data_IF_438481858124
#
_entry.id   IF_438481858124
#
_cell.length_a   1.000
_cell.length_b   1.000
_cell.length_c   1.000
_cell.angle_alpha   90.00
_cell.angle_beta   90.00
_cell.angle_gamma   90.00
#
_symmetry.space_group_name_H-M   'P 1'
#
loop_
_entity.id
_entity.type
_entity.pdbx_description
1 polymer ?
2 non-polymer ?
3 water ?
#
# COMPACT_ATOMS: atom_id res chain seq x y z
N UNK A 1 -5.10 15.31 6.89
CA UNK A 1 -3.63 15.21 6.62
C UNK A 1 -2.95 14.57 7.83
N UNK A 2 -2.83 13.23 7.84
CA UNK A 2 -2.08 12.57 8.93
C UNK A 2 -0.65 12.23 8.47
N UNK A 3 -0.47 11.66 7.29
CA UNK A 3 0.88 11.29 6.80
C UNK A 3 1.54 12.53 6.17
N UNK A 4 2.73 12.87 6.67
CA UNK A 4 3.53 14.00 6.17
C UNK A 4 4.95 13.55 5.82
N UNK A 5 5.02 12.40 5.15
CA UNK A 5 6.24 12.00 4.51
C UNK A 5 5.84 11.63 3.08
N UNK A 6 6.33 12.38 2.12
CA UNK A 6 6.06 12.05 0.72
C UNK A 6 7.42 12.03 0.03
N UNK A 7 7.48 11.28 -1.07
CA UNK A 7 8.61 11.12 -1.96
C UNK A 7 8.68 12.42 -2.77
N UNK A 8 9.80 13.12 -2.66
CA UNK A 8 10.05 14.23 -3.55
C UNK A 8 10.58 13.67 -4.87
N UNK A 9 10.10 14.27 -5.95
CA UNK A 9 10.60 14.00 -7.31
C UNK A 9 10.21 12.62 -7.80
N UNK A 10 9.08 12.09 -7.33
CA UNK A 10 8.60 10.80 -7.76
C UNK A 10 8.33 10.77 -9.27
N UNK A 11 8.83 9.72 -9.92
CA UNK A 11 8.53 9.43 -11.31
C UNK A 11 7.58 8.22 -11.30
N UNK A 12 6.27 8.45 -11.49
CA UNK A 12 5.27 7.41 -11.29
C UNK A 12 5.44 6.30 -12.35
N UNK A 13 5.93 6.64 -13.55
CA UNK A 13 6.12 5.62 -14.61
C UNK A 13 7.08 4.51 -14.13
N UNK A 14 8.04 4.86 -13.27
CA UNK A 14 9.14 3.98 -12.81
C UNK A 14 8.68 3.00 -11.72
N UNK A 15 7.46 3.14 -11.22
CA UNK A 15 6.95 2.19 -10.23
C UNK A 15 6.20 1.06 -10.94
N UNK A 16 6.14 1.08 -12.28
CA UNK A 16 5.45 0.03 -13.03
C UNK A 16 6.02 -1.36 -12.71
N UNK A 17 5.14 -2.34 -12.78
CA UNK A 17 5.54 -3.75 -12.71
C UNK A 17 5.13 -4.46 -11.42
N UNK A 18 5.87 -5.55 -11.17
CA UNK A 18 5.55 -6.48 -10.12
C UNK A 18 6.02 -5.94 -8.76
N UNK A 19 5.16 -6.11 -7.76
CA UNK A 19 5.43 -5.86 -6.37
C UNK A 19 4.78 -6.92 -5.49
N UNK A 20 5.32 -7.01 -4.28
CA UNK A 20 4.94 -7.90 -3.20
C UNK A 20 4.68 -7.07 -1.94
N UNK A 21 3.55 -7.29 -1.28
CA UNK A 21 3.26 -6.62 -0.01
C UNK A 21 3.99 -7.32 1.15
N UNK A 22 5.24 -6.94 1.40
CA UNK A 22 6.07 -7.64 2.37
C UNK A 22 5.52 -7.40 3.79
N UNK A 23 5.13 -6.16 4.10
CA UNK A 23 4.58 -5.84 5.41
C UNK A 23 3.46 -4.81 5.29
N UNK A 24 2.54 -4.86 6.26
CA UNK A 24 1.45 -3.90 6.30
C UNK A 24 1.17 -3.49 7.74
N UNK A 25 0.72 -2.25 7.94
CA UNK A 25 0.39 -1.76 9.26
C UNK A 25 -0.85 -0.85 9.16
N UNK A 26 -1.66 -0.78 10.21
CA UNK A 26 -2.87 0.02 10.20
C UNK A 26 -3.08 0.70 11.55
N UNK A 27 -3.88 1.78 11.54
CA UNK A 27 -4.18 2.60 12.70
C UNK A 27 -5.10 1.84 13.65
N UNK A 28 -5.90 0.91 13.13
CA UNK A 28 -6.91 0.21 13.87
C UNK A 28 -6.77 -1.27 13.51
N UNK A 29 -6.77 -2.11 14.55
CA UNK A 29 -6.53 -3.54 14.45
C UNK A 29 -7.52 -4.13 13.45
N UNK A 30 -8.80 -3.74 13.57
CA UNK A 30 -9.94 -4.25 12.79
C UNK A 30 -9.72 -4.04 11.27
N UNK A 31 -8.80 -3.17 10.86
CA UNK A 31 -8.55 -2.87 9.41
C UNK A 31 -7.73 -3.98 8.73
N UNK A 32 -6.98 -4.76 9.53
CA UNK A 32 -6.10 -5.80 9.04
C UNK A 32 -6.28 -7.16 9.75
N UNK A 33 -7.01 -7.23 10.86
CA UNK A 33 -7.01 -8.43 11.79
C UNK A 33 -7.41 -9.76 11.10
N UNK A 34 -8.65 -9.80 10.59
CA UNK A 34 -9.18 -10.93 9.79
C UNK A 34 -8.60 -10.93 8.38
N UNK A 35 -8.67 -12.08 7.69
CA UNK A 35 -8.19 -12.25 6.32
C UNK A 35 -9.11 -11.47 5.36
N UNK A 36 -10.39 -11.29 5.72
CA UNK A 36 -11.37 -10.53 4.93
C UNK A 36 -11.49 -9.08 5.40
N UNK A 37 -10.57 -8.61 6.24
CA UNK A 37 -10.53 -7.22 6.72
C UNK A 37 -10.43 -6.28 5.54
N UNK A 38 -11.08 -5.09 5.63
CA UNK A 38 -11.25 -4.23 4.46
C UNK A 38 -9.96 -3.76 3.78
N UNK A 39 -8.89 -3.54 4.56
CA UNK A 39 -7.66 -3.03 3.96
C UNK A 39 -6.57 -4.10 3.92
N UNK A 40 -6.95 -5.36 4.17
CA UNK A 40 -6.01 -6.45 3.97
C UNK A 40 -5.98 -6.80 2.48
N UNK A 41 -5.08 -6.13 1.74
CA UNK A 41 -5.01 -6.26 0.30
C UNK A 41 -3.55 -6.54 -0.06
N UNK A 42 -3.36 -7.36 -1.09
CA UNK A 42 -2.03 -7.80 -1.47
C UNK A 42 -1.79 -7.26 -2.87
N UNK A 43 -0.79 -6.40 -3.01
CA UNK A 43 -0.51 -5.81 -4.28
C UNK A 43 0.11 -6.88 -5.18
N UNK A 44 -0.26 -6.86 -6.46
CA UNK A 44 0.28 -7.73 -7.51
C UNK A 44 1.10 -6.85 -8.48
N UNK A 45 0.49 -5.79 -9.02
CA UNK A 45 1.16 -5.07 -10.08
C UNK A 45 0.66 -3.64 -10.08
N UNK A 46 1.58 -2.72 -10.38
CA UNK A 46 1.27 -1.30 -10.61
C UNK A 46 1.43 -0.99 -12.11
N UNK A 47 0.40 -0.32 -12.64
CA UNK A 47 0.28 -0.01 -14.05
C UNK A 47 -0.07 1.46 -14.23
N UNK A 48 0.96 2.32 -14.19
CA UNK A 48 0.80 3.74 -14.48
C UNK A 48 0.31 3.97 -15.92
N UNK A 49 -0.61 4.93 -16.10
CA UNK A 49 -1.13 5.22 -17.43
C UNK A 49 -0.26 6.31 -18.02
N UNK A 50 -0.28 6.54 -19.35
CA UNK A 50 0.42 7.67 -19.97
C UNK A 50 0.09 9.05 -19.37
N UNK A 51 -1.17 9.23 -18.94
CA UNK A 51 -1.63 10.51 -18.36
C UNK A 51 -1.16 10.63 -16.90
N UNK A 52 -0.69 9.55 -16.28
CA UNK A 52 -0.08 9.62 -14.96
C UNK A 52 -0.98 9.15 -13.83
N UNK A 53 -2.15 8.60 -14.16
CA UNK A 53 -2.98 7.83 -13.25
C UNK A 53 -2.31 6.48 -12.94
N UNK A 54 -2.77 5.82 -11.86
CA UNK A 54 -2.13 4.59 -11.40
C UNK A 54 -3.20 3.49 -11.31
N UNK A 55 -3.08 2.50 -12.20
CA UNK A 55 -3.92 1.31 -12.11
C UNK A 55 -3.24 0.25 -11.22
N UNK A 56 -4.03 -0.31 -10.30
CA UNK A 56 -3.51 -1.24 -9.30
C UNK A 56 -4.21 -2.60 -9.45
N UNK A 57 -3.41 -3.66 -9.62
CA UNK A 57 -3.88 -5.04 -9.58
C UNK A 57 -3.57 -5.59 -8.18
N UNK A 58 -4.58 -6.17 -7.54
CA UNK A 58 -4.31 -6.70 -6.20
C UNK A 58 -5.24 -7.89 -5.94
N UNK A 59 -4.91 -8.59 -4.87
CA UNK A 59 -5.72 -9.69 -4.37
C UNK A 59 -6.34 -9.23 -3.05
N UNK A 60 -7.58 -9.67 -2.80
CA UNK A 60 -8.21 -9.47 -1.53
C UNK A 60 -9.07 -10.71 -1.22
N UNK A 61 -9.12 -11.10 0.04
CA UNK A 61 -9.97 -12.19 0.45
C UNK A 61 -11.39 -11.68 0.63
N UNK A 62 -12.32 -12.23 -0.15
CA UNK A 62 -13.74 -11.88 -0.09
C UNK A 62 -14.61 -13.12 -0.30
N UNK A 63 -15.51 -13.37 0.67
CA UNK A 63 -16.46 -14.48 0.64
C UNK A 63 -15.74 -15.82 0.46
N UNK A 64 -14.88 -16.18 1.42
CA UNK A 64 -14.21 -17.48 1.48
C UNK A 64 -13.37 -17.80 0.26
N UNK A 65 -12.82 -16.79 -0.42
CA UNK A 65 -11.90 -17.00 -1.53
C UNK A 65 -11.06 -15.75 -1.78
N UNK A 66 -9.92 -15.97 -2.44
CA UNK A 66 -8.99 -14.95 -2.77
C UNK A 66 -9.41 -14.44 -4.13
N UNK A 67 -9.83 -13.18 -4.17
CA UNK A 67 -10.40 -12.57 -5.37
C UNK A 67 -9.46 -11.47 -5.87
N UNK A 68 -9.35 -11.39 -7.18
CA UNK A 68 -8.52 -10.44 -7.83
C UNK A 68 -9.23 -9.09 -7.85
N UNK A 69 -8.52 -7.97 -7.85
CA UNK A 69 -9.27 -6.73 -8.05
C UNK A 69 -8.40 -5.79 -8.88
N UNK A 70 -9.04 -4.90 -9.64
CA UNK A 70 -8.37 -3.80 -10.35
C UNK A 70 -8.90 -2.50 -9.75
N UNK A 71 -8.00 -1.60 -9.37
CA UNK A 71 -8.32 -0.32 -8.75
C UNK A 71 -7.67 0.79 -9.59
N UNK A 72 -8.35 1.92 -9.76
CA UNK A 72 -7.72 3.09 -10.37
C UNK A 72 -7.52 4.19 -9.31
N UNK A 73 -6.25 4.60 -9.13
CA UNK A 73 -5.90 5.75 -8.35
C UNK A 73 -5.61 6.93 -9.28
N UNK A 74 -6.48 7.93 -9.26
CA UNK A 74 -6.32 9.11 -10.10
C UNK A 74 -5.24 10.04 -9.53
N UNK A 75 -4.47 10.65 -10.43
CA UNK A 75 -3.44 11.60 -10.03
C UNK A 75 -4.06 12.87 -9.44
N UNK A 76 -3.24 13.54 -8.62
CA UNK A 76 -3.51 14.91 -8.15
C UNK A 76 -2.45 15.88 -8.69
N UNK A 77 -2.52 17.10 -8.19
CA UNK A 77 -1.49 18.10 -8.40
C UNK A 77 -0.18 17.80 -7.66
N UNK A 78 -0.23 16.89 -6.68
CA UNK A 78 0.96 16.46 -5.99
C UNK A 78 1.36 15.12 -6.59
N UNK A 79 2.56 15.02 -7.19
CA UNK A 79 3.00 13.77 -7.81
C UNK A 79 2.94 12.53 -6.91
N UNK A 80 3.21 12.68 -5.61
CA UNK A 80 3.25 11.52 -4.73
C UNK A 80 1.86 11.13 -4.19
N UNK A 81 0.80 11.87 -4.51
CA UNK A 81 -0.52 11.67 -3.92
C UNK A 81 -1.58 11.40 -5.00
N UNK A 82 -2.36 10.34 -4.79
CA UNK A 82 -3.42 9.86 -5.71
C UNK A 82 -4.72 9.67 -4.93
N UNK A 83 -5.85 9.65 -5.63
CA UNK A 83 -7.15 9.53 -5.03
C UNK A 83 -7.81 8.30 -5.65
N UNK A 84 -8.35 7.42 -4.81
CA UNK A 84 -9.09 6.26 -5.29
C UNK A 84 -10.58 6.65 -5.30
N UNK A 85 -11.30 6.35 -6.38
CA UNK A 85 -12.73 6.73 -6.42
C UNK A 85 -13.55 5.70 -5.66
N UNK A 86 -14.17 6.14 -4.55
CA UNK A 86 -14.96 5.32 -3.62
C UNK A 86 -16.01 6.21 -2.94
N UNK A 87 -16.84 5.62 -2.06
CA UNK A 87 -17.97 6.33 -1.43
C UNK A 87 -17.45 7.59 -0.70
N UNK A 88 -16.36 7.41 0.05
CA UNK A 88 -15.63 8.51 0.70
C UNK A 88 -14.24 8.56 0.07
N UNK A 89 -13.71 9.77 -0.12
CA UNK A 89 -12.41 9.98 -0.75
C UNK A 89 -11.30 9.28 0.05
N UNK A 90 -10.43 8.54 -0.66
CA UNK A 90 -9.31 7.83 -0.07
C UNK A 90 -8.01 8.17 -0.82
N UNK A 91 -7.10 8.84 -0.12
CA UNK A 91 -5.84 9.29 -0.66
C UNK A 91 -4.79 8.18 -0.49
N UNK A 92 -4.05 7.95 -1.57
CA UNK A 92 -2.86 7.15 -1.54
C UNK A 92 -1.66 8.07 -1.61
N UNK A 93 -0.73 7.89 -0.68
CA UNK A 93 0.51 8.67 -0.68
C UNK A 93 1.69 7.72 -0.82
N UNK A 94 2.60 8.04 -1.74
CA UNK A 94 3.87 7.37 -1.82
C UNK A 94 4.87 8.09 -0.93
N UNK A 95 5.40 7.39 0.09
CA UNK A 95 6.31 7.97 1.08
C UNK A 95 7.72 8.01 0.53
N UNK A 96 8.07 6.94 -0.19
CA UNK A 96 9.46 6.64 -0.49
C UNK A 96 9.55 5.41 -1.37
N UNK A 97 10.46 5.46 -2.34
CA UNK A 97 10.75 4.35 -3.22
C UNK A 97 12.14 4.57 -3.80
N UNK A 98 12.77 3.44 -4.12
CA UNK A 98 13.92 3.44 -5.00
C UNK A 98 13.63 2.73 -6.33
N UNK A 99 12.36 2.43 -6.62
CA UNK A 99 11.87 1.89 -7.91
C UNK A 99 12.33 0.44 -8.15
N UNK A 100 13.58 0.16 -7.80
CA UNK A 100 14.26 -1.08 -8.13
C UNK A 100 14.16 -2.12 -7.03
N UNK A 101 13.81 -1.76 -5.78
CA UNK A 101 13.70 -2.71 -4.67
C UNK A 101 12.44 -2.51 -3.80
N UNK A 102 12.19 -1.29 -3.28
CA UNK A 102 11.13 -1.08 -2.33
C UNK A 102 10.31 0.17 -2.64
N UNK A 103 9.05 0.15 -2.18
CA UNK A 103 8.19 1.32 -2.25
C UNK A 103 7.35 1.31 -0.97
N UNK A 104 7.30 2.43 -0.27
CA UNK A 104 6.46 2.58 0.94
C UNK A 104 5.29 3.48 0.58
N UNK A 105 4.07 3.06 0.92
CA UNK A 105 2.88 3.86 0.66
C UNK A 105 1.90 3.73 1.83
N UNK A 106 1.07 4.77 2.00
CA UNK A 106 0.02 4.75 2.91
C UNK A 106 -1.27 5.09 2.18
N UNK A 107 -2.38 4.65 2.74
CA UNK A 107 -3.65 5.12 2.27
C UNK A 107 -4.49 5.55 3.46
N UNK A 108 -5.15 6.70 3.34
CA UNK A 108 -5.84 7.23 4.46
C UNK A 108 -7.25 7.67 4.14
N UNK A 109 -8.08 7.73 5.19
CA UNK A 109 -9.45 8.21 5.15
C UNK A 109 -9.42 9.74 5.26
N UNK A 110 -10.02 10.43 4.27
CA UNK A 110 -9.95 11.89 4.20
C UNK A 110 -10.54 12.56 5.46
N UNK A 111 -11.70 12.11 5.95
CA UNK A 111 -12.32 12.76 7.11
C UNK A 111 -12.94 11.70 8.03
N UNK A 112 -12.67 11.76 9.33
CA UNK A 112 -13.37 10.88 10.31
C UNK A 112 -13.87 11.56 11.59
N UNK A 113 -13.24 12.54 12.25
CA UNK A 113 -11.95 13.20 12.08
C UNK A 113 -10.65 12.42 12.37
N UNK A 114 -10.63 11.52 13.35
CA UNK A 114 -9.41 10.85 13.76
C UNK A 114 -8.76 10.17 12.54
N UNK A 115 -9.57 9.43 11.78
CA UNK A 115 -9.30 8.83 10.44
C UNK A 115 -8.49 7.53 10.54
N UNK A 116 -8.66 6.69 9.52
CA UNK A 116 -8.05 5.40 9.40
C UNK A 116 -6.86 5.51 8.43
N UNK A 117 -5.82 4.71 8.66
CA UNK A 117 -4.60 4.75 7.90
C UNK A 117 -4.07 3.33 7.78
N UNK A 118 -3.73 2.89 6.55
CA UNK A 118 -3.03 1.62 6.33
C UNK A 118 -1.83 1.92 5.45
N UNK A 119 -0.67 1.35 5.83
CA UNK A 119 0.56 1.52 5.10
C UNK A 119 1.15 0.15 4.76
N UNK A 120 1.95 0.11 3.70
CA UNK A 120 2.58 -1.12 3.28
C UNK A 120 4.02 -0.83 2.89
N UNK A 121 4.83 -1.87 3.07
CA UNK A 121 6.16 -1.96 2.52
C UNK A 121 6.08 -2.92 1.33
N UNK A 122 6.24 -2.36 0.12
CA UNK A 122 6.29 -3.17 -1.12
C UNK A 122 7.72 -3.41 -1.49
N UNK A 123 7.95 -4.62 -2.00
CA UNK A 123 9.24 -4.97 -2.56
C UNK A 123 9.08 -5.72 -3.90
N UNK A 124 10.11 -5.64 -4.73
CA UNK A 124 10.09 -6.20 -6.11
C UNK A 124 10.20 -7.72 -6.14
N UNK A 125 10.74 -8.34 -5.08
CA UNK A 125 11.01 -9.82 -5.08
C UNK A 125 10.48 -10.48 -3.81
N UNK A 126 10.21 -11.81 -3.86
CA UNK A 126 9.67 -12.52 -2.70
C UNK A 126 10.79 -12.83 -1.70
N UNK A 127 11.40 -11.79 -1.16
CA UNK A 127 12.52 -11.91 -0.23
C UNK A 127 12.27 -10.95 0.94
N UNK A 128 12.79 -11.30 2.11
CA UNK A 128 12.65 -10.40 3.25
C UNK A 128 13.75 -9.36 3.14
N UNK A 129 13.37 -8.12 2.83
CA UNK A 129 14.32 -7.02 2.69
C UNK A 129 14.39 -6.27 4.03
N UNK A 130 15.39 -6.58 4.86
CA UNK A 130 15.44 -6.03 6.21
C UNK A 130 15.60 -4.51 6.16
N UNK A 131 16.36 -4.03 5.19
CA UNK A 131 16.60 -2.59 5.03
C UNK A 131 15.31 -1.84 4.66
N UNK A 132 14.52 -2.39 3.74
CA UNK A 132 13.23 -1.82 3.37
C UNK A 132 12.31 -1.81 4.59
N UNK A 133 12.27 -2.90 5.36
CA UNK A 133 11.45 -3.01 6.58
C UNK A 133 11.89 -2.02 7.67
N UNK A 134 13.18 -1.69 7.68
CA UNK A 134 13.66 -0.68 8.62
C UNK A 134 13.15 0.71 8.21
N UNK A 135 13.19 1.00 6.91
CA UNK A 135 12.69 2.26 6.42
C UNK A 135 11.18 2.36 6.64
N UNK A 136 10.48 1.24 6.46
CA UNK A 136 9.06 1.16 6.76
C UNK A 136 8.77 1.48 8.24
N UNK A 137 9.48 0.81 9.14
CA UNK A 137 9.23 0.98 10.56
C UNK A 137 9.59 2.41 10.99
N UNK A 138 10.70 2.95 10.46
CA UNK A 138 11.08 4.32 10.79
C UNK A 138 10.04 5.31 10.29
N UNK A 139 9.50 5.08 9.09
CA UNK A 139 8.45 5.93 8.53
C UNK A 139 7.19 5.91 9.40
N UNK A 140 6.90 4.77 10.05
CA UNK A 140 5.67 4.59 10.81
C UNK A 140 5.85 4.98 12.28
N UNK A 141 7.07 5.24 12.76
CA UNK A 141 7.27 5.36 14.23
C UNK A 141 6.40 6.47 14.81
N UNK A 142 6.26 7.58 14.08
CA UNK A 142 5.37 8.69 14.44
C UNK A 142 3.89 8.29 14.35
N UNK A 143 3.51 7.61 13.26
CA UNK A 143 2.10 7.32 12.93
C UNK A 143 1.50 6.42 14.01
N UNK A 144 0.17 6.51 14.25
CA UNK A 144 -0.46 5.85 15.42
C UNK A 144 -0.96 4.47 14.94
N UNK A 145 -0.04 3.56 14.61
CA UNK A 145 -0.36 2.23 14.12
C UNK A 145 -0.59 1.30 15.31
N UNK A 146 -1.52 0.34 15.19
CA UNK A 146 -1.84 -0.59 16.28
C UNK A 146 -1.87 -2.04 15.79
N UNK A 147 -1.66 -2.26 14.49
CA UNK A 147 -1.45 -3.63 13.98
C UNK A 147 -0.38 -3.55 12.91
N UNK A 148 0.51 -4.54 12.93
CA UNK A 148 1.57 -4.70 11.94
C UNK A 148 1.67 -6.20 11.58
N UNK A 149 1.67 -6.47 10.28
CA UNK A 149 1.82 -7.85 9.76
C UNK A 149 3.03 -7.88 8.85
N UNK A 150 3.74 -9.03 8.84
CA UNK A 150 4.80 -9.20 7.81
C UNK A 150 4.76 -10.64 7.30
N UNK A 151 5.22 -10.81 6.05
CA UNK A 151 5.05 -12.13 5.38
C UNK A 151 6.42 -12.72 5.05
N UNK A 152 6.46 -14.06 5.04
CA UNK A 152 7.63 -14.78 4.70
C UNK A 152 7.63 -15.08 3.20
N UNK A 153 8.78 -15.52 2.65
CA UNK A 153 8.88 -15.73 1.20
C UNK A 153 7.91 -16.77 0.66
N UNK A 154 7.62 -17.82 1.44
CA UNK A 154 6.71 -18.86 1.02
C UNK A 154 5.34 -18.23 0.79
N UNK A 155 4.86 -17.50 1.81
CA UNK A 155 3.59 -16.74 1.78
C UNK A 155 3.52 -15.76 0.62
N UNK A 156 4.62 -15.05 0.34
CA UNK A 156 4.64 -14.04 -0.70
C UNK A 156 4.37 -14.65 -2.08
N UNK A 157 4.65 -15.94 -2.24
CA UNK A 157 4.45 -16.62 -3.52
C UNK A 157 3.08 -17.30 -3.63
N UNK A 158 2.21 -17.14 -2.61
CA UNK A 158 0.88 -17.69 -2.61
C UNK A 158 -0.18 -16.61 -2.81
N UNK A 159 -1.31 -16.99 -3.41
CA UNK A 159 -2.45 -16.07 -3.57
C UNK A 159 -2.96 -15.70 -2.16
N UNK A 160 -3.11 -14.40 -1.88
CA UNK A 160 -3.56 -13.88 -0.61
C UNK A 160 -2.63 -14.32 0.53
N UNK A 161 -1.36 -14.63 0.22
CA UNK A 161 -0.31 -14.85 1.20
C UNK A 161 -0.72 -15.97 2.19
N UNK A 162 -1.44 -16.98 1.70
CA UNK A 162 -1.90 -18.13 2.50
C UNK A 162 -0.68 -18.89 3.02
#
# INVERSE_FOLDING_TARGET
LIVTQTMKGLDIQKVAGTWYSLAMAASDISLLDAQSAPLRVYVEELKPTPEGDLEILLQKWENGECAQKKIIAEKTKIPAVFKIDALNENKVLVLDTDYKKYLLFCMENSAEPEQSLACQCLVRTPEVDDEALEKFDKALKALPMHIRLSFNPTQLEEQCHI
#
